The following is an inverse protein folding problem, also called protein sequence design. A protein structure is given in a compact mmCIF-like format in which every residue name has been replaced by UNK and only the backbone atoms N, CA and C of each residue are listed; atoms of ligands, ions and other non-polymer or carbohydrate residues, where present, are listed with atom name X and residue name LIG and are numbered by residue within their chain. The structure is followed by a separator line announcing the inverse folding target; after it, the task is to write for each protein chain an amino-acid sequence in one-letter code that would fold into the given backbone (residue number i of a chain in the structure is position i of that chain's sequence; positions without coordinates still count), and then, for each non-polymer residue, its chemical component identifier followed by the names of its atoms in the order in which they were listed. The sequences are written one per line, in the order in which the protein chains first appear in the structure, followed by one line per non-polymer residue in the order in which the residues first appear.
data_IF_038536785058
#
_entry.id   IF_038536785058
#
_cell.length_a   1.000
_cell.length_b   1.000
_cell.length_c   1.000
_cell.angle_alpha   90.00
_cell.angle_beta   90.00
_cell.angle_gamma   90.00
#
_symmetry.space_group_name_H-M   'P 1'
#
loop_
_entity.id
_entity.type
_entity.pdbx_description
1 polymer ?
#
# COMPACT_ATOMS: atom_id res chain seq x y z
N UNK A 1 -25.15 26.83 1.42
CA UNK A 1 -26.16 27.57 2.50
C UNK A 1 -25.45 26.69 3.89
N UNK A 2 -24.41 27.73 4.51
CA UNK A 2 -23.54 26.96 5.30
C UNK A 2 -24.17 27.69 6.39
N UNK A 3 -24.71 25.73 7.04
CA UNK A 3 -25.63 26.11 8.26
C UNK A 3 -24.32 26.00 9.52
N UNK A 4 -24.67 26.98 10.13
CA UNK A 4 -23.52 27.20 11.60
C UNK A 4 -23.47 26.03 12.34
N UNK A 5 -23.25 24.71 12.82
CA UNK A 5 -23.68 24.28 14.04
C UNK A 5 -22.26 24.60 14.70
N UNK A 6 -22.92 25.24 16.06
CA UNK A 6 -21.64 25.77 17.39
C UNK A 6 -21.23 24.17 17.88
N UNK A 7 -20.20 24.07 17.16
CA UNK A 7 -19.36 22.97 18.55
C UNK A 7 -19.08 23.55 19.41
N UNK A 8 -19.12 23.32 20.54
CA UNK A 8 -18.36 23.90 21.80
C UNK A 8 -17.03 23.12 22.04
N UNK A 9 -15.58 24.03 21.57
CA UNK A 9 -14.36 23.25 21.88
C UNK A 9 -13.53 23.82 21.25
N UNK A 10 -12.34 24.96 21.62
CA UNK A 10 -11.55 25.70 20.63
C UNK A 10 -10.51 24.93 20.12
N UNK A 11 -10.29 24.72 18.82
CA UNK A 11 -9.19 23.92 18.22
C UNK A 11 -9.00 24.73 17.44
N UNK A 12 -8.04 26.13 17.51
CA UNK A 12 -7.52 26.78 16.42
C UNK A 12 -6.74 25.89 15.38
N UNK A 13 -8.10 25.48 14.42
CA UNK A 13 -7.71 25.02 12.81
C UNK A 13 -7.78 26.67 12.13
N UNK A 14 -6.26 26.74 12.11
CA UNK A 14 -6.01 27.58 10.71
C UNK A 14 -7.51 27.91 9.69
N UNK A 15 -8.63 29.17 10.45
CA UNK A 15 -9.35 29.34 9.63
C UNK A 15 -8.86 30.12 8.27
N UNK A 16 -8.44 29.65 7.46
CA UNK A 16 -8.38 29.97 6.21
C UNK A 16 -9.37 31.38 5.95
N UNK A 17 -9.13 31.85 4.71
CA UNK A 17 -9.88 33.09 4.38
C UNK A 17 -11.59 32.61 4.15
N UNK A 18 -11.63 30.97 3.76
CA UNK A 18 -12.99 30.55 3.72
C UNK A 18 -14.01 30.73 4.75
N UNK A 19 -13.21 30.60 5.88
CA UNK A 19 -14.03 30.53 7.28
C UNK A 19 -14.33 31.69 8.01
N UNK A 20 -13.70 32.74 7.69
CA UNK A 20 -14.06 34.39 7.69
C UNK A 20 -14.98 34.57 6.59
N UNK A 21 -14.88 34.27 5.60
CA UNK A 21 -16.00 34.74 4.06
C UNK A 21 -17.43 34.08 5.50
N UNK A 22 -17.50 32.80 5.33
CA UNK A 22 -18.84 32.28 6.20
C UNK A 22 -19.08 32.87 7.47
N UNK A 23 -18.52 33.34 8.25
CA UNK A 23 -18.32 34.42 9.50
C UNK A 23 -18.86 36.32 8.98
N UNK A 24 -18.01 36.13 8.63
CA UNK A 24 -18.33 37.99 8.11
C UNK A 24 -19.88 38.13 7.42
N UNK A 25 -19.97 37.26 5.97
CA UNK A 25 -21.23 36.93 5.15
C UNK A 25 -22.38 36.63 5.89
N UNK A 26 -22.19 35.47 7.00
CA UNK A 26 -22.86 34.96 7.63
C UNK A 26 -23.62 36.04 8.83
N UNK A 27 -22.89 37.36 9.55
CA UNK A 27 -23.20 38.50 9.86
C UNK A 27 -24.45 39.22 9.07
N UNK A 28 -23.62 39.60 8.01
CA UNK A 28 -23.95 40.53 6.75
C UNK A 28 -24.06 40.00 5.46
N UNK A 29 -24.94 39.40 5.04
CA UNK A 29 -25.24 39.11 3.74
C UNK A 29 -24.86 40.23 2.65
N UNK A 30 -24.85 41.18 2.74
CA UNK A 30 -24.97 42.37 1.91
C UNK A 30 -23.42 42.78 2.43
N UNK A 31 -22.40 42.56 2.97
CA UNK A 31 -21.15 43.02 3.08
C UNK A 31 -19.98 42.24 1.70
N UNK A 32 -19.40 43.54 1.84
CA UNK A 32 -18.09 43.13 0.27
C UNK A 32 -17.40 42.25 1.17
N UNK A 33 -17.62 41.03 0.26
CA UNK A 33 -16.31 39.48 0.70
C UNK A 33 -15.17 39.73 0.05
N UNK A 34 -14.93 40.66 -0.95
CA UNK A 34 -13.75 40.55 -1.83
C UNK A 34 -13.22 41.74 -0.90
N UNK A 35 -13.41 42.86 0.11
CA UNK A 35 -13.10 43.54 0.92
C UNK A 35 -12.43 42.58 2.03
N UNK A 36 -13.33 42.34 2.82
CA UNK A 36 -13.17 41.24 3.75
C UNK A 36 -11.72 40.74 3.98
N UNK A 37 -11.62 39.60 2.70
CA UNK A 37 -11.01 38.81 2.30
C UNK A 37 -9.54 39.49 1.93
N UNK A 38 -9.66 40.53 1.28
CA UNK A 38 -8.46 41.21 1.26
C UNK A 38 -8.29 41.65 2.61
N UNK A 39 -8.74 42.48 3.58
CA UNK A 39 -8.57 42.62 4.60
C UNK A 39 -7.14 41.22 5.57
N UNK A 40 -8.07 40.74 5.45
CA UNK A 40 -7.37 39.24 5.50
C UNK A 40 -6.13 39.35 5.63
N UNK A 41 -6.30 39.04 4.23
CA UNK A 41 -4.56 38.55 3.69
C UNK A 41 -3.60 39.62 3.69
N UNK A 42 -4.31 41.12 3.58
CA UNK A 42 -3.17 42.45 4.31
C UNK A 42 -2.79 41.89 5.58
N UNK A 43 -3.81 41.62 7.00
CA UNK A 43 -3.39 41.49 8.16
C UNK A 43 -2.93 40.55 8.45
N UNK A 44 -2.53 38.82 7.31
CA UNK A 44 -2.39 37.84 7.46
C UNK A 44 -0.44 37.86 7.31
N UNK A 45 -0.48 37.94 6.10
CA UNK A 45 0.76 38.21 5.12
C UNK A 45 1.22 39.79 5.05
N UNK A 46 1.08 40.88 5.60
CA UNK A 46 1.43 42.12 5.71
C UNK A 46 2.07 41.89 4.19
N UNK A 47 3.24 41.94 3.97
CA UNK A 47 4.22 42.49 2.97
C UNK A 47 4.24 41.76 1.84
N UNK A 48 3.74 40.36 1.91
CA UNK A 48 3.29 39.02 0.78
C UNK A 48 2.36 38.81 0.83
N UNK A 49 1.12 39.85 1.27
CA UNK A 49 0.00 40.01 0.95
C UNK A 49 -0.59 39.80 -0.58
N UNK A 50 -0.02 40.64 -1.45
CA UNK A 50 -0.95 39.93 -3.04
C UNK A 50 -0.58 38.82 -3.26
N UNK A 51 0.85 38.36 -3.10
CA UNK A 51 1.18 36.29 -3.25
C UNK A 51 0.38 35.91 -2.90
N UNK A 52 -0.50 35.91 -1.20
CA UNK A 52 -0.93 35.19 -0.74
C UNK A 52 -2.24 35.08 -1.69
N UNK A 53 -3.03 36.46 -1.47
CA UNK A 53 -4.42 37.07 -2.28
C UNK A 53 -4.78 35.98 -4.05
N UNK A 54 -3.25 35.96 -4.40
CA UNK A 54 -3.52 35.13 -5.93
C UNK A 54 -3.47 33.69 -5.60
N UNK A 55 -2.37 32.96 -4.87
CA UNK A 55 -2.80 31.98 -4.13
C UNK A 55 -3.92 31.42 -3.65
N UNK A 56 -4.56 32.26 -3.01
CA UNK A 56 -6.18 31.70 -2.52
C UNK A 56 -7.04 31.95 -3.70
N UNK A 57 -7.16 32.87 -4.89
CA UNK A 57 -7.84 33.33 -5.53
C UNK A 57 -7.96 32.15 -6.78
N UNK A 58 -6.51 31.28 -7.09
CA UNK A 58 -6.30 30.63 -7.72
C UNK A 58 -6.96 29.53 -7.44
N UNK A 59 -7.11 28.81 -6.19
CA UNK A 59 -7.78 27.65 -5.55
C UNK A 59 -8.85 27.86 -5.55
N UNK A 60 -9.58 29.31 -5.23
CA UNK A 60 -11.06 29.51 -5.00
C UNK A 60 -11.68 29.28 -6.81
N UNK A 61 -10.75 29.98 -7.86
CA UNK A 61 -11.08 29.48 -9.00
C UNK A 61 -11.34 28.58 -9.61
N UNK A 62 -10.31 27.16 -9.32
CA UNK A 62 -10.18 25.92 -9.42
C UNK A 62 -11.32 25.03 -8.76
N UNK A 63 -11.29 25.35 -7.80
CA UNK A 63 -13.11 24.97 -6.96
C UNK A 63 -14.48 25.43 -7.59
N UNK A 64 -14.62 26.86 -8.21
CA UNK A 64 -15.26 27.23 -9.07
C UNK A 64 -15.80 26.49 -10.34
N UNK A 65 -14.76 26.46 -11.28
CA UNK A 65 -14.95 25.36 -12.03
C UNK A 65 -15.34 24.40 -11.88
N UNK A 66 -14.71 23.45 -10.62
CA UNK A 66 -15.10 22.40 -10.37
C UNK A 66 -16.60 22.16 -10.39
N UNK A 67 -17.30 23.43 -9.37
CA UNK A 67 -18.57 23.16 -9.08
C UNK A 67 -19.42 23.67 -10.20
N UNK A 68 -18.99 24.55 -10.95
CA UNK A 68 -19.66 24.58 -12.05
C UNK A 68 -19.58 23.62 -13.70
N UNK A 69 -18.93 23.00 -13.31
CA UNK A 69 -18.82 21.76 -14.16
C UNK A 69 -19.30 21.01 -13.74
N UNK A 70 -19.31 20.14 -12.53
CA UNK A 70 -20.35 19.20 -12.46
C UNK A 70 -22.03 20.11 -11.59
N UNK A 71 -21.85 20.89 -11.48
CA UNK A 71 -23.49 21.21 -11.24
C UNK A 71 -24.02 21.57 -12.54
N UNK A 72 -23.70 21.82 -13.66
CA UNK A 72 -24.23 22.28 -15.13
C UNK A 72 -23.79 21.11 -15.85
N UNK A 73 -23.52 20.21 -16.05
CA UNK A 73 -22.51 19.17 -16.81
C UNK A 73 -23.47 17.60 -16.82
N UNK A 74 -24.11 17.84 -15.04
CA UNK A 74 -24.43 16.74 -14.64
C UNK A 74 -25.90 16.61 -14.05
N UNK A 75 -26.73 17.22 -14.32
CA UNK A 75 -28.30 17.41 -13.33
C UNK A 75 -28.99 16.36 -12.94
N UNK A 76 -28.99 15.40 -14.39
CA UNK A 76 -29.31 14.53 -14.57
C UNK A 76 -28.88 12.79 -13.85
N UNK A 77 -27.39 12.71 -14.32
CA UNK A 77 -26.20 12.09 -14.04
C UNK A 77 -25.93 12.04 -12.06
N UNK A 78 -26.20 12.90 -11.59
CA UNK A 78 -25.86 13.05 -10.28
C UNK A 78 -27.16 12.27 -9.50
N UNK A 79 -28.31 12.19 -9.73
CA UNK A 79 -29.30 11.38 -9.12
C UNK A 79 -29.29 9.69 -9.13
N UNK A 80 -28.63 9.15 -10.59
CA UNK A 80 -28.12 7.70 -10.61
C UNK A 80 -27.29 7.48 -10.53
N UNK A 81 -25.69 8.43 -10.39
CA UNK A 81 -24.57 7.51 -10.58
C UNK A 81 -23.71 8.64 -9.36
N UNK A 82 -24.52 9.56 -8.96
CA UNK A 82 -23.86 10.45 -7.92
C UNK A 82 -23.38 9.52 -6.70
N UNK A 83 -23.52 8.69 -6.23
CA UNK A 83 -23.33 7.92 -4.95
C UNK A 83 -21.39 6.79 -5.36
N UNK A 84 -21.12 6.85 -5.85
CA UNK A 84 -19.90 6.16 -6.40
C UNK A 84 -18.87 7.44 -6.71
N UNK A 85 -18.94 8.13 -7.46
CA UNK A 85 -18.07 8.92 -8.09
C UNK A 85 -18.09 10.26 -7.51
N UNK A 86 -19.25 11.10 -6.43
CA UNK A 86 -19.06 11.87 -5.19
C UNK A 86 -18.07 11.41 -4.56
N UNK A 87 -17.66 10.12 -4.11
CA UNK A 87 -16.98 9.64 -3.12
C UNK A 87 -15.20 9.26 -3.89
N UNK A 88 -15.13 9.43 -4.84
CA UNK A 88 -14.05 9.40 -5.58
C UNK A 88 -13.20 10.41 -5.14
N UNK A 89 -12.33 10.18 -3.99
CA UNK A 89 -11.22 11.60 -3.56
C UNK A 89 -10.23 11.67 -4.60
N UNK A 90 -10.07 10.70 -5.29
CA UNK A 90 -8.76 10.41 -6.43
C UNK A 90 -9.30 11.75 -7.74
N UNK A 91 -10.78 11.65 -8.25
CA UNK A 91 -11.44 12.44 -9.21
C UNK A 91 -11.43 13.84 -8.85
N UNK A 92 -11.24 14.17 -7.41
CA UNK A 92 -11.82 15.30 -6.66
C UNK A 92 -10.16 16.18 -6.63
N UNK A 93 -9.46 15.27 -6.50
CA UNK A 93 -8.11 15.93 -6.20
C UNK A 93 -7.57 16.02 -7.83
N UNK A 94 -7.78 15.00 -8.40
CA UNK A 94 -7.14 15.27 -10.21
C UNK A 94 -8.27 16.69 -10.71
N UNK A 95 -9.41 17.16 -10.57
CA UNK A 95 -9.81 18.01 -11.29
C UNK A 95 -9.65 19.39 -10.22
N UNK A 96 -9.64 19.32 -9.25
CA UNK A 96 -9.16 20.76 -8.30
C UNK A 96 -7.69 21.10 -8.71
N UNK A 97 -6.26 20.01 -8.48
CA UNK A 97 -5.20 19.98 -8.25
C UNK A 97 -4.68 19.87 -9.30
N UNK A 98 -4.62 20.49 -10.69
CA UNK A 98 -4.03 19.82 -11.77
C UNK A 98 -2.49 19.80 -11.68
N UNK A 99 -1.93 19.47 -12.40
CA UNK A 99 -0.21 20.43 -12.56
C UNK A 99 -0.10 21.60 -12.85
N UNK A 100 -1.03 22.03 -13.78
CA UNK A 100 -0.70 23.63 -14.09
C UNK A 100 -1.18 24.33 -12.75
N UNK A 101 -2.10 24.30 -12.28
CA UNK A 101 -2.57 24.35 -11.15
C UNK A 101 -1.20 24.48 -10.05
N UNK A 102 -0.90 23.46 -9.41
CA UNK A 102 -0.03 23.02 -9.08
C UNK A 102 1.70 24.15 -9.03
N UNK A 103 1.70 23.87 -10.38
CA UNK A 103 2.85 24.65 -10.66
C UNK A 103 2.86 26.15 -10.56
N UNK A 104 1.67 26.75 -10.75
CA UNK A 104 1.31 28.22 -10.47
C UNK A 104 1.23 28.65 -8.97
N UNK A 105 0.78 27.95 -8.11
CA UNK A 105 0.18 27.97 -6.86
C UNK A 105 1.43 27.91 -5.92
N UNK A 106 2.52 26.89 -6.33
CA UNK A 106 3.98 26.81 -6.20
C UNK A 106 4.73 27.95 -6.37
N UNK A 107 4.78 28.40 -7.68
CA UNK A 107 5.23 29.86 -7.95
C UNK A 107 5.11 30.95 -7.01
N UNK A 108 3.87 31.31 -6.86
CA UNK A 108 2.79 31.96 -5.70
C UNK A 108 3.45 32.29 -4.15
N UNK A 109 3.35 30.64 -4.09
CA UNK A 109 3.77 30.57 -2.52
C UNK A 109 5.32 30.83 -1.96
N UNK A 110 5.97 30.33 -3.21
CA UNK A 110 7.49 30.26 -3.37
C UNK A 110 7.89 32.02 -3.31
N UNK A 111 7.27 32.39 -4.02
CA UNK A 111 7.56 33.47 -3.94
C UNK A 111 7.16 34.76 -2.61
N UNK A 112 6.20 34.23 -2.16
CA UNK A 112 5.72 34.21 -0.71
C UNK A 112 6.52 34.26 0.56
N UNK A 113 7.31 33.05 0.39
CA UNK A 113 8.26 32.59 1.74
C UNK A 113 9.61 33.13 1.58
N UNK A 114 9.72 33.59 0.23
CA UNK A 114 11.04 33.93 -0.28
C UNK A 114 10.85 35.64 0.48
N UNK A 115 9.94 36.15 0.08
CA UNK A 115 9.96 37.90 0.46
C UNK A 115 9.45 38.23 2.15
N UNK A 116 8.99 37.17 2.52
CA UNK A 116 8.18 37.26 4.00
C UNK A 116 9.36 37.61 4.92
N UNK A 117 9.36 38.68 5.68
CA UNK A 117 10.26 39.50 6.69
C UNK A 117 9.61 39.04 7.91
N UNK A 118 8.68 39.44 8.24
CA UNK A 118 8.04 38.97 9.42
C UNK A 118 7.98 37.44 9.89
N UNK A 119 8.22 36.93 11.61
CA UNK A 119 8.53 35.52 11.70
C UNK A 119 6.96 34.91 11.63
N UNK A 120 5.99 35.46 12.00
CA UNK A 120 4.68 35.01 12.26
C UNK A 120 3.96 34.95 11.08
N UNK A 121 4.36 35.66 9.70
CA UNK A 121 4.16 35.57 8.46
C UNK A 121 5.00 34.15 7.98
N UNK A 122 6.10 34.11 8.37
CA UNK A 122 6.83 33.15 7.95
C UNK A 122 6.29 31.54 8.50
N UNK A 123 5.46 31.70 9.69
CA UNK A 123 5.47 30.85 10.63
C UNK A 123 3.81 30.62 9.83
N UNK A 124 3.10 31.06 9.85
CA UNK A 124 2.04 30.83 8.87
C UNK A 124 2.02 30.30 7.17
N UNK A 125 3.05 30.86 6.74
CA UNK A 125 3.51 30.47 5.45
C UNK A 125 3.86 28.59 5.22
N UNK A 126 4.64 28.36 6.24
CA UNK A 126 5.11 27.28 6.69
C UNK A 126 4.07 26.15 7.00
N UNK A 127 2.47 26.50 7.72
CA UNK A 127 1.68 26.02 7.42
C UNK A 127 1.19 25.13 6.48
N UNK A 128 0.51 26.71 5.55
CA UNK A 128 0.36 26.85 4.17
C UNK A 128 1.11 25.66 3.63
N UNK A 129 2.32 25.75 3.81
CA UNK A 129 3.46 25.07 2.75
C UNK A 129 2.95 23.09 3.16
N UNK A 130 3.05 23.45 4.25
CA UNK A 130 2.93 21.75 4.41
C UNK A 130 1.65 20.87 3.68
N UNK A 131 0.68 21.88 3.80
CA UNK A 131 -0.68 21.75 3.33
C UNK A 131 -0.96 21.38 1.53
N UNK A 132 -0.01 22.42 0.99
CA UNK A 132 0.44 22.38 -0.40
C UNK A 132 1.39 21.56 -0.57
N UNK A 133 2.37 21.11 -0.07
CA UNK A 133 3.11 19.80 -0.78
C UNK A 133 2.21 18.58 -0.33
N UNK A 134 1.85 18.43 0.86
CA UNK A 134 1.07 17.50 0.91
C UNK A 134 0.12 17.13 -0.28
N UNK A 135 -0.72 18.20 -0.45
CA UNK A 135 -1.71 18.01 -1.91
C UNK A 135 -1.10 17.83 -3.31
N UNK A 136 0.05 18.55 -3.25
CA UNK A 136 1.18 18.53 -4.85
C UNK A 136 1.51 16.80 -4.74
N UNK A 137 2.46 16.41 -3.97
CA UNK A 137 2.23 15.04 -3.76
C UNK A 137 0.93 13.99 -3.75
N UNK A 138 0.39 14.10 -3.74
CA UNK A 138 -0.98 13.84 -3.74
C UNK A 138 -1.33 13.67 -5.18
N UNK A 139 -1.73 15.11 -5.66
CA UNK A 139 -1.87 14.86 -7.36
C UNK A 139 -1.19 14.60 -8.33
N UNK A 140 0.27 14.80 -7.85
CA UNK A 140 1.21 13.99 -8.79
C UNK A 140 1.14 12.13 -9.04
N UNK A 141 0.89 12.21 -7.90
CA UNK A 141 0.62 10.47 -7.80
C UNK A 141 -0.61 10.06 -8.28
N UNK A 142 -1.52 10.86 -7.95
CA UNK A 142 -2.76 10.43 -9.26
C UNK A 142 -2.76 10.37 -10.70
N UNK A 143 -2.19 11.51 -10.69
CA UNK A 143 -1.67 11.65 -12.43
C UNK A 143 -1.12 10.56 -12.94
N UNK A 144 0.14 10.47 -12.20
CA UNK A 144 0.89 9.02 -12.50
C UNK A 144 0.65 7.95 -12.68
N UNK A 145 -0.53 7.35 -11.64
CA UNK A 145 -0.69 6.58 -11.74
C UNK A 145 -2.23 6.34 -13.22
N UNK A 146 -2.48 7.10 -13.29
CA UNK A 146 -3.74 7.38 -14.75
C UNK A 146 -2.79 7.18 -15.47
N UNK A 147 -1.71 7.77 -15.57
CA UNK A 147 -0.97 7.42 -16.73
C UNK A 147 -0.36 6.04 -16.94
N UNK A 148 0.57 5.64 -15.87
CA UNK A 148 0.36 4.20 -15.43
C UNK A 148 -0.26 3.36 -15.98
N UNK A 149 -1.76 3.09 -15.59
CA UNK A 149 -3.10 2.57 -15.24
C UNK A 149 -3.23 2.96 -17.44
N UNK A 150 -2.85 3.72 -17.81
CA UNK A 150 -3.54 3.63 -18.94
C UNK A 150 -1.97 3.43 -20.59
N UNK A 151 -0.72 3.09 -19.78
CA UNK A 151 0.02 2.18 -20.11
C UNK A 151 0.98 1.68 -19.33
N UNK A 152 0.95 0.83 -19.45
CA UNK A 152 2.01 0.02 -18.25
C UNK A 152 3.35 0.24 -18.11
N UNK A 153 3.94 1.33 -18.18
CA UNK A 153 5.84 1.91 -18.40
C UNK A 153 6.24 1.87 -17.78
N UNK A 154 7.47 1.60 -17.58
CA UNK A 154 8.24 1.93 -16.40
C UNK A 154 8.70 3.29 -16.03
N UNK A 155 8.58 4.42 -17.31
CA UNK A 155 8.41 5.98 -17.31
C UNK A 155 7.55 6.78 -16.79
N UNK A 156 6.15 5.76 -16.15
CA UNK A 156 5.38 5.96 -15.31
C UNK A 156 5.03 5.49 -14.21
N UNK A 157 5.94 4.22 -14.21
CA UNK A 157 5.71 3.56 -12.58
C UNK A 157 6.63 4.00 -11.64
N UNK A 158 8.03 4.14 -12.01
CA UNK A 158 9.27 4.48 -11.33
C UNK A 158 8.79 5.80 -10.46
N UNK A 159 8.79 7.13 -11.55
CA UNK A 159 8.48 8.06 -10.59
C UNK A 159 7.06 8.19 -9.91
N UNK A 160 6.16 7.48 -9.73
CA UNK A 160 5.34 7.06 -9.53
C UNK A 160 5.34 6.30 -7.87
N UNK A 161 6.22 5.26 -8.00
CA UNK A 161 7.01 4.83 -7.11
C UNK A 161 7.62 5.91 -6.25
N UNK A 162 8.72 6.69 -6.94
CA UNK A 162 9.27 7.34 -5.85
C UNK A 162 8.38 8.74 -5.02
N UNK A 163 7.00 9.08 -6.24
CA UNK A 163 5.91 9.92 -5.37
C UNK A 163 5.41 9.54 -4.34
N UNK A 164 4.99 7.94 -4.13
CA UNK A 164 4.50 7.38 -3.08
C UNK A 164 5.53 7.41 -1.68
N UNK A 165 6.91 6.97 -2.04
CA UNK A 165 7.57 6.67 -1.17
C UNK A 165 7.68 8.47 -0.40
N UNK A 166 7.75 9.32 -1.07
CA UNK A 166 8.06 11.09 -0.72
C UNK A 166 6.90 11.24 0.21
N UNK A 167 5.62 11.10 -0.47
CA UNK A 167 4.10 10.67 0.19
C UNK A 167 4.65 10.21 1.88
N UNK A 168 4.78 9.21 1.71
CA UNK A 168 5.08 8.59 3.36
C UNK A 168 6.36 8.89 4.14
N UNK A 169 6.92 10.00 3.33
CA UNK A 169 8.03 10.48 4.36
C UNK A 169 7.87 11.89 4.58
N UNK A 170 7.27 12.09 4.10
CA UNK A 170 5.97 13.74 4.25
C UNK A 170 5.18 13.49 5.55
N UNK A 171 4.23 12.40 5.47
CA UNK A 171 3.50 12.14 6.24
C UNK A 171 4.51 11.78 7.63
N UNK A 172 5.54 11.47 7.73
CA UNK A 172 6.38 10.64 9.07
C UNK A 172 6.43 12.20 9.78
N UNK A 173 7.39 13.13 8.77
CA UNK A 173 7.87 14.37 9.23
C UNK A 173 6.74 15.60 9.62
N UNK A 174 5.44 15.11 8.75
CA UNK A 174 4.16 16.01 9.38
C UNK A 174 3.74 15.30 11.68
N UNK A 175 3.91 14.58 11.16
CA UNK A 175 3.56 13.70 12.24
C UNK A 175 4.89 13.93 13.61
N UNK A 176 5.90 14.24 13.24
CA UNK A 176 6.86 14.46 14.12
C UNK A 176 6.87 16.28 14.08
N UNK A 177 6.72 16.98 13.66
CA UNK A 177 6.42 18.48 13.35
C UNK A 177 5.76 18.77 14.31
N UNK A 178 4.40 17.86 14.34
CA UNK A 178 3.06 18.91 14.93
C UNK A 178 2.93 18.34 16.35
N UNK A 179 3.93 17.55 16.96
CA UNK A 179 3.72 16.86 17.75
C UNK A 179 2.83 15.81 18.40
N UNK A 180 2.22 15.17 16.86
CA UNK A 180 1.38 14.43 16.84
C UNK A 180 0.12 14.64 17.07
N UNK A 181 -0.33 16.62 17.42
CA UNK A 181 -1.38 16.77 17.29
C UNK A 181 -2.46 17.44 16.40
N UNK A 182 -1.70 17.68 15.08
CA UNK A 182 -2.67 18.58 14.11
C UNK A 182 -2.96 17.24 12.99
N UNK A 183 -1.65 16.24 12.89
CA UNK A 183 -1.59 15.22 11.96
C UNK A 183 -1.72 14.12 13.07
N UNK A 184 -2.41 13.71 13.66
CA UNK A 184 -2.45 12.58 14.54
C UNK A 184 -1.98 10.95 13.47
N UNK A 185 -1.29 9.84 13.94
CA UNK A 185 -1.25 9.07 13.31
C UNK A 185 -3.00 8.63 13.25
N UNK A 186 -3.87 8.50 12.50
CA UNK A 186 -5.01 8.78 12.40
C UNK A 186 -5.63 7.60 13.09
N UNK A 187 -4.77 6.48 13.94
CA UNK A 187 -5.73 5.50 14.44
C UNK A 187 -6.03 6.26 16.07
N UNK A 188 -5.65 7.13 16.68
CA UNK A 188 -5.99 7.70 18.00
C UNK A 188 -7.27 9.23 17.71
N UNK A 189 -7.44 9.18 16.30
CA UNK A 189 -8.40 10.37 16.32
C UNK A 189 -9.87 10.07 15.96
N UNK A 190 -10.30 8.94 16.83
CA UNK A 190 -11.87 8.77 15.68
C UNK A 190 -12.54 10.07 15.78
N UNK A 191 -12.52 11.53 16.17
CA UNK A 191 -13.05 12.34 16.33
C UNK A 191 -13.40 13.49 15.61
N UNK A 192 -12.27 13.08 14.60
CA UNK A 192 -11.74 14.52 13.77
C UNK A 192 -12.22 13.31 12.11
N UNK A 193 -12.68 12.94 12.32
CA UNK A 193 -13.52 12.22 11.05
C UNK A 193 -14.29 13.08 10.06
N UNK A 194 -14.76 14.09 10.38
CA UNK A 194 -15.09 14.61 9.04
C UNK A 194 -14.62 15.60 8.29
N UNK A 195 -12.97 16.00 8.91
CA UNK A 195 -12.73 17.56 8.38
C UNK A 195 -12.37 17.72 6.77
N UNK A 196 -11.38 16.45 6.67
CA UNK A 196 -11.48 16.87 4.91
C UNK A 196 -11.43 15.27 4.61
N UNK A 197 -12.24 14.57 3.39
CA UNK A 197 -12.73 13.93 2.64
C UNK A 197 -11.29 13.47 2.02
N UNK A 198 -9.75 13.93 2.65
CA UNK A 198 -8.69 13.31 2.37
C UNK A 198 -7.58 12.81 3.29
N UNK A 199 -8.09 13.35 4.46
CA UNK A 199 -7.45 13.36 5.82
C UNK A 199 -8.12 11.97 6.24
N UNK A 200 -9.21 11.51 6.01
CA UNK A 200 -9.86 10.38 6.11
C UNK A 200 -9.83 9.26 5.50
N UNK A 201 -8.61 9.64 4.22
CA UNK A 201 -8.02 8.39 3.55
C UNK A 201 -7.23 7.37 4.54
N UNK A 202 -6.29 8.10 5.64
CA UNK A 202 -5.67 6.96 6.40
C UNK A 202 -6.28 6.58 7.39
N UNK A 203 -7.21 7.58 8.21
CA UNK A 203 -7.48 7.55 9.42
C UNK A 203 -9.06 6.54 9.71
N UNK A 204 -9.92 6.86 8.68
CA UNK A 204 -11.14 6.77 8.76
C UNK A 204 -11.16 5.25 8.33
N UNK A 205 -10.51 5.06 7.36
CA UNK A 205 -9.71 3.73 6.61
C UNK A 205 -9.72 2.70 7.40
N UNK A 206 -9.23 3.05 8.69
CA UNK A 206 -8.60 2.19 9.45
C UNK A 206 -9.67 1.19 10.11
N UNK A 207 -11.27 2.22 10.50
CA UNK A 207 -12.35 1.89 11.13
C UNK A 207 -13.63 2.18 10.64
N UNK A 208 -13.63 2.34 9.21
CA UNK A 208 -14.79 2.45 8.46
C UNK A 208 -14.81 1.13 7.54
N UNK A 209 -16.42 1.01 6.74
CA UNK A 209 -15.91 0.03 5.14
C UNK A 209 -15.51 0.85 4.34
N UNK A 210 -14.88 1.95 3.94
CA UNK A 210 -14.14 2.86 3.52
C UNK A 210 -12.95 2.00 3.61
N UNK A 211 -12.28 1.48 4.50
CA UNK A 211 -11.19 0.83 4.52
C UNK A 211 -10.93 0.01 3.36
N UNK A 212 -11.52 -0.82 2.91
CA UNK A 212 -11.34 -1.54 1.68
C UNK A 212 -11.45 -0.79 0.78
N UNK A 213 -11.73 0.27 0.27
CA UNK A 213 -11.51 1.25 -1.15
C UNK A 213 -10.03 1.91 -1.52
N UNK A 214 -9.83 2.39 0.07
CA UNK A 214 -8.35 2.75 -0.12
C UNK A 214 -7.26 1.98 0.33
N UNK A 215 -7.32 0.31 0.60
CA UNK A 215 -6.91 -0.71 0.86
C UNK A 215 -6.38 -1.05 -0.66
N UNK A 216 -6.78 -0.42 -1.41
CA UNK A 216 -6.68 -0.64 -2.79
C UNK A 216 -5.87 0.52 -3.88
N UNK A 217 -5.81 1.27 -3.27
CA UNK A 217 -5.23 2.80 -4.01
C UNK A 217 -3.67 2.21 -3.69
N UNK A 218 -3.52 3.14 -4.80
CA UNK A 218 -1.38 3.01 -4.94
C UNK A 218 -0.82 3.63 -3.85
N UNK A 219 -1.58 4.27 -2.87
CA UNK A 219 -0.91 4.61 -1.69
C UNK A 219 -0.35 3.74 -0.68
N UNK A 220 -0.86 2.79 -0.68
CA UNK A 220 -0.64 1.23 0.04
C UNK A 220 -0.15 0.27 -0.46
N UNK A 221 0.52 0.88 -2.46
CA UNK A 221 1.39 -0.22 -2.58
C UNK A 221 2.85 -0.38 -1.96
N UNK A 222 3.29 -1.70 -1.95
CA UNK A 222 4.58 -2.15 -1.57
C UNK A 222 6.09 -1.51 -2.40
N UNK A 223 5.99 -0.31 -2.34
CA UNK A 223 7.05 0.41 -2.91
C UNK A 223 8.57 -0.58 -3.23
N UNK A 224 9.00 -1.02 -1.67
CA UNK A 224 9.93 -2.08 -1.81
C UNK A 224 9.37 -3.27 -2.91
N UNK A 225 8.71 -3.95 -2.95
CA UNK A 225 7.96 -4.87 -3.50
C UNK A 225 8.23 -4.78 -5.08
N UNK A 226 7.91 -3.35 -5.53
CA UNK A 226 7.70 -3.02 -6.74
C UNK A 226 9.05 -2.77 -7.50
N UNK A 227 10.04 -2.22 -6.55
CA UNK A 227 11.35 -2.05 -6.95
C UNK A 227 12.07 -3.05 -6.68
N UNK A 228 12.04 -4.34 -5.86
CA UNK A 228 12.21 -5.94 -6.45
C UNK A 228 12.08 -6.57 -7.47
N UNK A 229 10.90 -5.65 -8.53
CA UNK A 229 10.68 -6.31 -9.89
C UNK A 229 9.10 -7.20 -9.56
N UNK A 230 8.54 -7.16 -8.54
CA UNK A 230 7.50 -8.19 -8.53
C UNK A 230 6.82 -7.99 -9.34
N UNK A 231 6.27 -6.90 -10.41
CA UNK A 231 5.92 -6.71 -11.47
C UNK A 231 5.93 -6.95 -12.90
N UNK A 232 7.39 -7.45 -13.09
CA UNK A 232 8.33 -7.88 -13.95
C UNK A 232 7.93 -9.45 -14.44
N UNK A 233 7.62 -9.16 -16.13
CA UNK A 233 6.78 -10.93 -16.74
C UNK A 233 7.30 -11.47 -16.34
N UNK A 234 8.81 -11.62 -15.45
CA UNK A 234 9.79 -12.94 -15.04
C UNK A 234 10.22 -12.75 -13.74
N UNK A 235 9.92 -13.59 -13.05
CA UNK A 235 9.66 -14.16 -11.67
C UNK A 235 11.30 -14.80 -11.55
N UNK A 236 12.38 -14.30 -11.01
CA UNK A 236 13.58 -14.99 -11.43
C UNK A 236 14.64 -14.78 -9.63
N UNK A 237 14.48 -16.02 -8.72
CA UNK A 237 15.60 -15.57 -7.70
C UNK A 237 16.51 -16.44 -7.57
N UNK A 238 17.85 -15.88 -7.50
CA UNK A 238 18.81 -16.60 -7.25
C UNK A 238 18.89 -17.03 -5.90
N UNK A 239 19.21 -18.66 -5.37
CA UNK A 239 19.31 -18.92 -4.37
C UNK A 239 20.92 -19.04 -3.74
N UNK A 240 20.98 -18.49 -2.86
CA UNK A 240 22.39 -18.47 -1.99
C UNK A 240 22.54 -19.92 -0.99
N UNK A 241 24.02 -20.25 -1.13
CA UNK A 241 24.02 -20.90 -0.62
C UNK A 241 24.76 -21.12 0.80
N UNK A 242 24.30 -22.07 2.04
CA UNK A 242 24.98 -21.50 3.17
C UNK A 242 25.72 -22.84 3.62
N UNK A 243 27.17 -23.14 4.10
CA UNK A 243 27.67 -24.24 4.90
C UNK A 243 26.66 -24.90 5.78
N UNK A 244 26.45 -24.01 7.34
CA UNK A 244 25.54 -24.09 8.29
C UNK A 244 23.70 -24.26 7.66
N UNK A 245 22.89 -25.25 7.89
CA UNK A 245 21.30 -25.32 8.19
C UNK A 245 21.07 -24.14 8.82
N UNK A 246 20.23 -23.31 8.28
CA UNK A 246 19.86 -21.88 8.71
C UNK A 246 18.50 -22.40 9.94
N UNK A 247 18.11 -21.91 10.73
CA UNK A 247 17.19 -22.00 11.60
C UNK A 247 16.36 -20.80 11.28
N UNK A 248 14.62 -20.91 11.44
CA UNK A 248 13.74 -19.96 11.45
C UNK A 248 14.24 -18.70 12.32
N UNK A 249 15.01 -18.48 13.81
CA UNK A 249 15.68 -17.71 14.40
C UNK A 249 16.74 -17.20 13.62
N UNK A 250 17.80 -18.04 12.79
CA UNK A 250 19.13 -17.69 12.13
C UNK A 250 19.27 -16.12 11.34
N UNK A 251 19.16 -14.78 12.06
CA UNK A 251 18.86 -14.22 10.89
C UNK A 251 20.07 -13.63 10.06
N UNK A 252 21.38 -14.46 10.76
CA UNK A 252 22.34 -13.87 9.86
C UNK A 252 22.36 -14.58 9.03
N UNK A 253 22.06 -15.83 8.71
CA UNK A 253 21.75 -16.71 7.69
C UNK A 253 21.04 -16.06 6.30
N UNK A 254 20.07 -15.55 6.74
CA UNK A 254 18.68 -14.71 6.00
C UNK A 254 19.05 -13.71 5.27
N UNK A 255 19.76 -12.68 5.78
CA UNK A 255 20.18 -11.27 5.80
C UNK A 255 21.26 -11.58 4.51
N UNK A 256 21.70 -12.50 4.39
CA UNK A 256 22.45 -12.34 2.84
C UNK A 256 21.53 -12.84 2.05
N UNK A 257 20.65 -13.68 2.01
CA UNK A 257 19.28 -14.22 1.20
C UNK A 257 18.77 -12.80 0.01
N UNK A 258 18.38 -13.08 -1.27
CA UNK A 258 17.63 -12.07 -1.40
C UNK A 258 16.13 -12.30 -1.44
N UNK A 259 15.44 -10.94 -1.32
CA UNK A 259 14.25 -11.30 -0.73
C UNK A 259 13.49 -10.71 -1.72
N UNK A 260 12.14 -11.79 -2.10
CA UNK A 260 11.00 -11.26 -2.97
C UNK A 260 9.85 -11.22 -2.60
N UNK A 261 9.21 -10.64 -2.81
CA UNK A 261 7.68 -9.84 -2.63
C UNK A 261 6.85 -11.03 -2.92
N UNK A 262 5.21 -11.04 -2.50
CA UNK A 262 4.08 -11.75 -3.17
C UNK A 262 2.65 -10.92 -3.48
N UNK A 263 2.10 -10.61 -4.57
CA UNK A 263 1.47 -9.73 -5.23
C UNK A 263 -0.29 -10.67 -5.26
N UNK A 264 -1.34 -10.12 -4.94
CA UNK A 264 -2.79 -10.49 -5.47
C UNK A 264 -2.72 -10.71 -6.46
N UNK A 265 -3.34 -12.16 -6.56
CA UNK A 265 -3.72 -12.47 -8.31
C UNK A 265 -4.04 -11.67 -9.18
N UNK A 266 -3.46 -11.09 -10.11
CA UNK A 266 -3.40 -10.38 -11.18
C UNK A 266 -3.41 -8.95 -10.52
N UNK A 267 -2.86 -8.64 -8.96
CA UNK A 267 -3.16 -7.62 -8.59
C UNK A 267 -1.60 -6.85 -8.24
N UNK A 268 -1.70 -5.67 -7.48
CA UNK A 268 -0.67 -5.16 -6.78
C UNK A 268 0.20 -5.43 -5.38
N UNK A 269 1.17 -5.44 -5.00
CA UNK A 269 1.62 -5.53 -3.90
C UNK A 269 1.54 -4.62 -3.00
N UNK A 270 0.85 -5.01 -1.97
CA UNK A 270 0.52 -3.90 -0.40
C UNK A 270 1.01 -4.02 0.48
N UNK A 271 1.44 -2.97 1.27
CA UNK A 271 1.79 -3.06 2.55
C UNK A 271 1.40 -3.98 3.88
N UNK A 272 0.15 -3.17 3.85
CA UNK A 272 -0.26 -3.66 4.96
C UNK A 272 -0.70 -5.14 4.91
N UNK A 273 -0.70 -6.00 3.83
CA UNK A 273 -0.53 -7.69 3.68
C UNK A 273 0.48 -8.42 3.00
N UNK A 274 1.94 -7.34 3.21
CA UNK A 274 3.34 -7.74 2.86
C UNK A 274 3.44 -8.86 3.27
N UNK A 275 4.13 -10.16 2.11
CA UNK A 275 4.64 -11.34 2.21
C UNK A 275 5.77 -11.50 1.09
N UNK A 276 7.01 -11.72 2.11
CA UNK A 276 8.31 -11.48 1.72
C UNK A 276 8.99 -13.29 2.05
N UNK A 277 9.49 -13.35 1.26
CA UNK A 277 10.19 -14.88 0.81
C UNK A 277 11.38 -14.66 0.73
N UNK A 278 12.28 -15.97 1.20
CA UNK A 278 13.95 -15.85 1.54
C UNK A 278 14.23 -17.43 1.02
N UNK A 279 14.82 -17.36 0.37
CA UNK A 279 15.24 -19.22 -0.35
C UNK A 279 17.11 -18.79 -0.36
N UNK A 280 17.42 -20.28 0.56
CA UNK A 280 18.69 -20.57 0.80
C UNK A 280 18.74 -21.94 0.35
N UNK A 281 20.35 -23.09 0.40
CA UNK A 281 20.17 -23.69 0.24
C UNK A 281 21.75 -23.67 1.08
N UNK A 282 21.89 -25.39 1.54
CA UNK A 282 22.83 -26.53 1.84
C UNK A 282 23.21 -27.22 0.53
N UNK A 283 23.92 -28.22 0.76
CA UNK A 283 24.50 -29.39 -0.35
C UNK A 283 23.19 -30.42 -0.10
N UNK A 284 22.42 -30.68 0.97
CA UNK A 284 21.29 -31.70 0.32
C UNK A 284 19.65 -30.94 0.90
N UNK A 285 19.62 -29.64 0.95
CA UNK A 285 18.69 -29.31 1.61
C UNK A 285 18.14 -27.93 0.70
N UNK A 286 17.07 -27.52 0.65
CA UNK A 286 15.96 -26.63 0.25
C UNK A 286 15.96 -25.77 1.44
N UNK A 287 15.25 -24.40 1.53
CA UNK A 287 15.15 -23.81 2.95
C UNK A 287 14.52 -22.70 2.32
N UNK A 288 13.30 -22.53 2.76
CA UNK A 288 12.55 -21.38 2.17
C UNK A 288 11.91 -20.98 3.65
N UNK A 289 11.81 -19.55 3.65
CA UNK A 289 11.09 -19.30 4.74
C UNK A 289 10.12 -17.83 3.91
N UNK A 290 9.13 -17.42 4.55
CA UNK A 290 7.89 -16.68 4.42
C UNK A 290 7.36 -16.18 5.36
N UNK A 291 7.78 -14.62 5.37
CA UNK A 291 7.61 -13.56 6.46
C UNK A 291 6.28 -12.98 5.70
N UNK A 292 5.09 -13.17 6.55
CA UNK A 292 3.89 -12.74 6.24
C UNK A 292 3.37 -11.71 7.53
N UNK A 293 3.11 -10.65 7.02
CA UNK A 293 2.21 -9.41 7.43
C UNK A 293 0.72 -10.20 7.97
N UNK A 294 0.44 -10.18 9.27
CA UNK A 294 -0.77 -10.47 9.32
C UNK A 294 -1.59 -9.40 10.14
N UNK A 295 -1.91 -8.47 9.78
CA UNK A 295 -3.02 -6.84 10.26
C UNK A 295 -4.16 -7.71 11.24
N UNK A 296 -4.81 -8.79 11.50
CA UNK A 296 -5.57 -8.97 12.21
C UNK A 296 -5.58 -9.38 13.56
N UNK A 297 -6.60 -8.83 14.17
CA UNK A 297 -7.12 -8.63 16.15
C UNK A 297 -7.25 -9.94 16.61
N UNK A 298 -7.87 -11.23 15.53
CA UNK A 298 -7.92 -12.19 15.71
C UNK A 298 -6.84 -13.54 15.95
N UNK A 299 -6.50 -14.19 16.88
CA UNK A 299 -5.24 -14.82 16.56
C UNK A 299 -6.07 -16.34 16.74
N UNK A 300 -7.75 -16.50 16.61
CA UNK A 300 -7.97 -17.42 16.79
C UNK A 300 -8.69 -18.46 15.70
N UNK A 301 -8.16 -17.62 14.63
CA UNK A 301 -8.63 -18.42 13.23
C UNK A 301 -7.56 -19.36 12.64
N UNK A 302 -6.36 -20.00 13.84
CA UNK A 302 -5.79 -21.38 13.41
C UNK A 302 -5.98 -22.24 14.22
N UNK A 303 -6.00 -23.39 13.51
CA UNK A 303 -6.81 -24.81 14.33
C UNK A 303 -5.50 -25.77 13.81
N UNK A 304 -5.65 -26.25 14.48
CA UNK A 304 -4.72 -27.75 14.22
C UNK A 304 -5.65 -28.87 13.27
N UNK A 305 -4.65 -29.19 12.27
CA UNK A 305 -5.18 -30.06 11.59
C UNK A 305 -4.49 -31.48 11.27
N UNK A 306 -4.73 -32.62 11.21
CA UNK A 306 -3.77 -33.34 11.13
C UNK A 306 -2.91 -33.40 9.70
N UNK A 307 -2.13 -34.31 10.42
CA UNK A 307 -1.33 -33.93 8.62
C UNK A 307 -2.00 -34.61 7.28
N UNK A 308 -1.61 -34.34 6.09
CA UNK A 308 -2.94 -34.13 4.98
C UNK A 308 -4.52 -33.67 5.03
N UNK A 309 -4.52 -32.89 6.28
CA UNK A 309 -6.03 -33.09 6.16
C UNK A 309 -6.19 -31.81 5.53
N UNK A 310 -7.41 -31.03 5.52
CA UNK A 310 -7.66 -29.58 4.82
C UNK A 310 -7.18 -28.83 5.22
N UNK A 311 -6.33 -28.18 5.33
CA UNK A 311 -5.40 -27.18 5.71
C UNK A 311 -5.71 -25.48 4.83
N UNK A 312 -6.23 -26.18 3.14
CA UNK A 312 -6.85 -25.03 2.69
C UNK A 312 -8.01 -24.20 2.88
N UNK A 313 -8.89 -24.69 4.15
CA UNK A 313 -9.95 -23.65 4.54
C UNK A 313 -9.02 -22.44 5.41
N UNK A 314 -8.14 -22.51 6.09
CA UNK A 314 -7.63 -21.81 7.14
C UNK A 314 -6.40 -21.03 6.69
N UNK A 315 -6.09 -19.87 6.76
CA UNK A 315 -4.54 -19.07 5.89
C UNK A 315 -3.38 -20.27 6.21
N UNK A 316 -2.72 -20.25 5.29
CA UNK A 316 -1.64 -20.89 4.71
C UNK A 316 -0.29 -20.38 3.86
N UNK A 317 0.27 -21.08 4.42
CA UNK A 317 1.57 -20.81 2.65
C UNK A 317 2.08 -22.20 2.41
N UNK A 318 1.85 -21.73 0.71
CA UNK A 318 2.43 -23.43 -0.17
C UNK A 318 3.33 -22.76 -0.64
N UNK A 319 4.22 -23.77 -1.57
CA UNK A 319 5.17 -23.86 -2.20
C UNK A 319 4.97 -25.12 -3.36
N UNK A 320 5.01 -24.71 -4.92
CA UNK A 320 4.84 -25.59 -5.75
C UNK A 320 6.63 -25.51 -6.31
N UNK A 321 7.20 -26.55 -6.48
CA UNK A 321 8.70 -26.92 -7.20
C UNK A 321 8.60 -27.84 -7.88
N UNK A 322 9.19 -26.78 -8.89
CA UNK A 322 9.15 -28.04 -10.35
C UNK A 322 10.54 -28.23 -10.92
N UNK A 323 11.62 -29.57 -10.14
CA UNK A 323 12.98 -29.84 -11.12
C UNK A 323 12.85 -30.02 -12.25
N UNK A 324 13.65 -30.00 -13.40
CA UNK A 324 13.80 -29.94 -14.76
C UNK A 324 13.58 -31.35 -14.93
N UNK A 325 13.99 -32.41 -14.05
CA UNK A 325 14.16 -33.64 -14.18
C UNK A 325 13.11 -34.86 -13.91
N UNK A 326 11.96 -33.66 -13.54
CA UNK A 326 10.63 -34.16 -13.05
C UNK A 326 9.82 -34.74 -13.86
N UNK A 327 9.75 -34.51 -14.97
CA UNK A 327 8.85 -34.99 -16.33
C UNK A 327 7.39 -33.91 -15.56
N UNK A 328 7.89 -32.68 -15.80
CA UNK A 328 6.77 -31.76 -15.52
C UNK A 328 5.77 -31.78 -13.93
N UNK A 329 6.72 -32.81 -13.18
CA UNK A 329 6.04 -32.44 -12.12
C UNK A 329 6.08 -31.53 -11.27
N UNK A 330 4.95 -31.21 -10.16
CA UNK A 330 4.99 -29.65 -9.38
C UNK A 330 4.45 -30.69 -7.90
N UNK A 331 5.88 -30.67 -7.00
CA UNK A 331 5.64 -30.94 -5.56
C UNK A 331 5.29 -29.26 -5.09
N UNK A 332 4.17 -30.08 -4.29
CA UNK A 332 3.42 -29.24 -3.29
C UNK A 332 3.73 -29.69 -2.04
N UNK A 333 4.14 -28.09 -1.47
CA UNK A 333 3.75 -28.24 0.28
C UNK A 333 3.15 -27.48 0.98
N UNK A 334 2.23 -27.64 1.68
CA UNK A 334 1.70 -26.26 2.19
C UNK A 334 1.62 -26.56 4.12
N UNK A 335 1.68 -25.43 4.39
CA UNK A 335 1.62 -25.36 6.36
C UNK A 335 1.04 -23.75 6.70
N UNK A 336 0.53 -24.33 7.94
CA UNK A 336 -0.47 -23.33 8.10
C UNK A 336 0.36 -22.67 9.98
N UNK A 337 0.25 -21.59 10.39
CA UNK A 337 0.74 -21.27 11.27
C UNK A 337 0.33 -22.11 12.80
N UNK A 338 0.86 -23.03 13.04
CA UNK A 338 0.10 -23.76 13.98
C UNK A 338 1.00 -25.31 13.75
N UNK A 339 1.60 -25.76 14.65
CA UNK A 339 2.11 -27.30 15.06
C UNK A 339 1.50 -28.26 14.59
N UNK A 340 2.37 -28.88 13.39
CA UNK A 340 1.99 -30.56 12.84
C UNK A 340 0.99 -29.68 11.97
N UNK A 341 0.16 -28.82 11.63
CA UNK A 341 -0.55 -28.50 9.94
C UNK A 341 -0.01 -28.52 9.25
N UNK A 342 0.43 -29.59 8.44
CA UNK A 342 1.18 -29.39 7.07
C UNK A 342 0.31 -30.59 6.21
N UNK A 343 0.68 -30.14 5.27
CA UNK A 343 -0.12 -30.76 3.65
C UNK A 343 1.25 -31.14 2.53
N UNK A 344 1.57 -32.03 1.80
CA UNK A 344 2.18 -32.36 0.59
C UNK A 344 0.87 -33.26 -0.39
N UNK A 345 1.70 -32.98 -1.85
CA UNK A 345 1.02 -33.89 -2.91
C UNK A 345 2.17 -33.91 -3.85
N UNK A 346 1.62 -34.01 -4.77
CA UNK A 346 2.42 -33.92 -6.56
C UNK A 346 1.38 -34.01 -7.66
N UNK A 347 1.63 -32.75 -8.26
CA UNK A 347 0.73 -32.91 -9.28
C UNK A 347 1.79 -33.31 -10.37
N UNK A 348 1.48 -34.11 -11.54
CA UNK A 348 1.36 -34.89 -12.40
C UNK A 348 1.00 -34.22 -13.79
N UNK A 349 1.39 -33.96 -14.98
CA UNK A 349 1.34 -33.74 -16.44
C UNK A 349 0.19 -34.83 -16.75
N UNK A 350 -1.53 -34.34 -16.96
CA UNK A 350 -2.57 -35.39 -17.41
C UNK A 350 -3.07 -34.82 -18.64
N UNK A 351 -3.74 -35.79 -19.47
CA UNK A 351 -4.42 -35.82 -20.91
C UNK A 351 -5.08 -34.08 -20.74
N UNK A 352 -4.87 -33.48 -21.72
CA UNK A 352 -5.44 -32.11 -21.83
C UNK A 352 -5.22 -30.84 -21.37
N UNK A 353 -3.89 -30.73 -21.11
CA UNK A 353 -3.32 -29.63 -20.61
C UNK A 353 -3.89 -30.15 -18.83
N UNK A 354 -4.18 -30.70 -18.41
CA UNK A 354 -4.65 -30.90 -17.06
C UNK A 354 -3.23 -31.35 -15.91
N UNK A 355 -3.10 -30.62 -15.11
CA UNK A 355 -2.55 -31.93 -14.07
C UNK A 355 -3.33 -32.58 -12.93
N UNK A 356 -2.92 -33.35 -12.76
CA UNK A 356 -3.63 -34.63 -11.80
C UNK A 356 -3.02 -34.66 -10.44
N UNK A 357 -3.42 -34.07 -9.63
CA UNK A 357 -3.14 -34.33 -8.08
C UNK A 357 -2.74 -35.83 -7.35
N UNK A 358 -1.57 -35.94 -7.09
CA UNK A 358 -1.65 -37.55 -6.37
C UNK A 358 -1.28 -36.70 -4.82
N UNK A 359 -2.25 -37.18 -3.98
CA UNK A 359 -2.05 -36.76 -2.31
C UNK A 359 -1.87 -38.01 -1.75
N UNK A 360 -1.17 -38.98 -1.97
CA UNK A 360 -0.73 -40.05 -1.68
C UNK A 360 1.10 -39.67 -1.59
N UNK A 361 1.30 -38.70 -1.91
CA UNK A 361 2.74 -38.53 -2.05
C UNK A 361 3.02 -38.10 -1.04
N UNK A 362 3.94 -38.46 0.20
CA UNK A 362 4.53 -38.15 1.34
C UNK A 362 5.98 -37.85 1.75
N UNK A 363 6.42 -36.36 1.51
CA UNK A 363 7.36 -36.08 1.74
C UNK A 363 7.97 -36.62 3.29
N UNK A 364 9.52 -36.63 3.22
CA UNK A 364 10.05 -36.26 4.49
C UNK A 364 10.70 -34.36 4.54
N UNK A 365 10.12 -33.76 5.05
CA UNK A 365 10.14 -32.31 4.86
C UNK A 365 9.83 -31.97 6.48
N UNK A 366 11.04 -30.77 6.88
CA UNK A 366 10.82 -30.10 8.24
C UNK A 366 9.67 -28.89 8.17
N UNK A 367 9.40 -28.34 9.11
CA UNK A 367 8.21 -26.84 9.14
C UNK A 367 8.43 -26.50 10.58
N UNK A 368 8.42 -25.58 10.62
CA UNK A 368 8.28 -24.50 11.83
C UNK A 368 7.81 -23.07 11.60
N UNK A 369 7.22 -22.62 12.23
CA UNK A 369 6.46 -20.98 12.07
C UNK A 369 7.11 -20.50 13.42
N UNK A 370 6.82 -19.15 13.69
CA UNK A 370 6.90 -18.13 14.52
C UNK A 370 6.12 -17.03 14.16
N UNK A 371 5.55 -16.53 15.66
CA UNK A 371 4.62 -15.51 15.44
C UNK A 371 5.13 -14.34 15.99
N UNK A 372 5.79 -13.55 15.85
CA UNK A 372 6.24 -12.14 16.40
C UNK A 372 5.39 -10.83 16.39
N UNK A 373 4.99 -10.17 17.66
CA UNK A 373 4.67 -8.45 16.76
C UNK A 373 5.48 -7.83 16.39
N UNK A 374 5.00 -6.83 15.01
CA UNK A 374 5.88 -5.91 14.63
C UNK A 374 4.80 -5.16 14.96
N UNK A 375 6.17 -3.95 15.25
CA UNK A 375 5.26 -2.56 15.51
C UNK A 375 5.44 -1.99 13.87
N UNK A 376 3.79 -1.95 13.11
CA UNK A 376 3.85 -1.03 12.27
C UNK A 376 4.18 0.22 12.22
N UNK A 377 4.98 0.54 10.71
CA UNK A 377 4.80 2.26 10.57
C UNK A 377 3.74 2.82 11.04
N UNK A 378 2.54 2.82 10.98
CA UNK A 378 1.28 3.40 11.45
C UNK A 378 0.80 3.10 12.72
N UNK A 379 1.98 2.46 13.66
CA UNK A 379 1.18 2.42 15.04
C UNK A 379 -0.06 0.90 15.32
N UNK A 380 -0.08 0.20 14.23
CA UNK A 380 -0.79 -0.81 14.34
C UNK A 380 0.13 -1.90 14.80
N UNK A 381 -0.12 -2.95 15.70
CA UNK A 381 0.23 -3.71 15.87
C UNK A 381 0.44 -5.00 14.98
N UNK A 382 1.11 -4.88 13.92
CA UNK A 382 1.07 -5.93 12.79
C UNK A 382 1.85 -6.92 13.60
N UNK A 383 1.28 -8.36 13.22
CA UNK A 383 1.71 -9.42 13.81
C UNK A 383 2.55 -9.91 12.20
N UNK A 384 3.41 -10.45 12.52
CA UNK A 384 3.96 -11.28 11.55
C UNK A 384 4.06 -12.35 11.98
N UNK A 385 3.91 -13.80 11.23
CA UNK A 385 4.09 -15.30 11.21
C UNK A 385 5.03 -15.35 10.12
N UNK A 386 5.84 -16.10 10.75
CA UNK A 386 6.82 -16.69 9.83
C UNK A 386 7.10 -18.28 9.87
N UNK A 387 6.75 -18.50 8.15
CA UNK A 387 7.49 -19.97 7.90
C UNK A 387 8.02 -19.90 7.75
N UNK A 388 8.71 -21.13 8.35
CA UNK A 388 9.70 -22.00 7.69
C UNK A 388 10.06 -23.79 7.35
N UNK A 389 10.39 -23.71 5.92
CA UNK A 389 10.62 -25.16 5.16
C UNK A 389 11.90 -25.32 5.31
N UNK A 390 12.22 -27.18 5.41
CA UNK A 390 13.39 -27.58 5.64
C UNK A 390 13.01 -28.82 4.53
N UNK A 391 13.32 -28.58 3.06
CA UNK A 391 13.04 -29.69 2.51
C UNK A 391 14.22 -30.76 1.70
N UNK A 392 14.54 -31.64 2.30
CA UNK A 392 15.54 -32.47 1.68
C UNK A 392 15.57 -32.70 -0.09
N UNK A 393 16.29 -32.40 -0.85
CA UNK A 393 16.02 -32.60 -2.49
C UNK A 393 15.91 -33.66 -3.06
N UNK A 394 16.36 -34.62 -1.87
CA UNK A 394 16.06 -36.42 -2.13
C UNK A 394 14.96 -36.74 -2.39
N UNK A 395 13.66 -35.60 -1.87
CA UNK A 395 12.23 -36.15 -1.58
C UNK A 395 11.53 -35.68 -3.30
N UNK A 396 12.30 -35.03 -4.69
CA UNK A 396 12.29 -34.48 -5.36
C UNK A 396 12.64 -35.42 -6.66
N UNK A 397 13.22 -36.59 -6.24
CA UNK A 397 13.50 -38.01 -6.60
C UNK A 397 14.53 -37.71 -7.56
N UNK A 398 15.57 -36.74 -6.95
CA UNK A 398 16.47 -36.45 -7.91
C UNK A 398 17.85 -36.07 -6.86
N UNK A 399 18.80 -35.88 -7.69
CA UNK A 399 19.77 -35.19 -7.68
C UNK A 399 19.69 -33.98 -6.69
N UNK A 400 20.72 -33.07 -5.95
CA UNK A 400 21.28 -31.95 -5.73
C UNK A 400 21.32 -31.04 -6.47
N UNK A 401 20.95 -29.73 -7.16
CA UNK A 401 20.96 -29.15 -8.02
C UNK A 401 22.32 -28.39 -7.96
N UNK A 402 22.77 -28.58 -9.41
CA UNK A 402 24.41 -27.72 -9.28
C UNK A 402 23.94 -26.46 -9.70
N UNK A 403 25.38 -25.93 -9.42
CA UNK A 403 25.43 -25.00 -9.45
C UNK A 403 25.22 -24.20 -11.58
N UNK A 404 24.12 -22.92 -10.89
CA UNK A 404 23.67 -23.01 -12.60
C UNK A 404 22.38 -22.82 -13.07
N UNK A 405 21.97 -24.56 -11.84
CA UNK A 405 20.51 -25.12 -12.49
C UNK A 405 19.44 -24.41 -12.22
N UNK A 406 18.80 -24.34 -13.12
CA UNK A 406 17.24 -23.46 -12.67
C UNK A 406 15.95 -24.62 -12.52
N UNK A 407 15.32 -24.25 -11.24
CA UNK A 407 14.23 -25.28 -11.17
C UNK A 407 12.89 -24.32 -11.18
N UNK A 408 11.85 -24.72 -12.05
CA UNK A 408 10.65 -24.35 -11.86
C UNK A 408 10.17 -23.71 -9.85
N UNK A 409 9.54 -22.58 -9.72
CA UNK A 409 9.20 -22.62 -8.65
C UNK A 409 7.96 -21.46 -8.26
N UNK A 410 7.42 -21.46 -7.30
CA UNK A 410 6.58 -20.94 -6.90
C UNK A 410 5.85 -20.56 -5.41
N UNK A 411 5.47 -19.83 -5.17
CA UNK A 411 4.87 -19.64 -3.41
C UNK A 411 3.63 -18.66 -3.58
N UNK A 412 2.78 -19.15 -2.65
CA UNK A 412 1.50 -18.47 -2.43
C UNK A 412 1.09 -18.68 -1.14
N UNK A 413 0.16 -17.58 -0.70
CA UNK A 413 -0.45 -17.30 0.65
C UNK A 413 -1.59 -16.98 0.18
N UNK A 414 -2.75 -17.71 1.16
CA UNK A 414 -3.63 -17.39 1.72
C UNK A 414 -4.02 -17.17 2.82
N UNK A 415 -4.97 -15.57 2.33
CA UNK A 415 -5.33 -14.56 3.46
C UNK A 415 -6.95 -15.21 3.34
N UNK A 416 -7.28 -15.53 4.72
CA UNK A 416 -8.97 -16.19 4.43
C UNK A 416 -10.26 -15.13 4.95
N UNK A 417 -9.29 -14.81 5.65
CA UNK A 417 -10.38 -13.28 6.58
C UNK A 417 -10.46 -12.20 5.42
N UNK A 418 -10.10 -12.36 4.60
CA UNK A 418 -9.92 -10.94 3.34
C UNK A 418 -10.16 -11.92 1.94
N UNK A 419 -10.13 -13.29 1.75
CA UNK A 419 -10.30 -14.02 0.57
C UNK A 419 -9.24 -13.54 -0.25
N UNK A 420 -8.13 -13.32 0.45
CA UNK A 420 -6.82 -12.88 -0.70
C UNK A 420 -6.06 -14.30 -0.87
N UNK A 421 -5.57 -14.42 -2.39
CA UNK A 421 -4.40 -15.18 -2.72
C UNK A 421 -3.32 -14.54 -3.19
N UNK A 422 -2.49 -15.03 -2.25
CA UNK A 422 -0.89 -13.80 -3.15
C UNK A 422 -0.22 -15.06 -3.63
N UNK A 423 0.62 -14.52 -4.44
CA UNK A 423 1.99 -15.69 -5.09
C UNK A 423 2.63 -14.58 -5.73
N UNK A 424 4.03 -15.27 -5.71
CA UNK A 424 5.16 -15.04 -6.22
C UNK A 424 5.24 -14.31 -7.48
N UNK A 425 4.93 -15.21 -8.19
CA UNK A 425 4.87 -15.05 -9.65
C UNK A 425 3.14 -14.99 -10.02
N UNK A 426 2.72 -14.72 -11.16
CA UNK A 426 1.60 -14.12 -11.98
C UNK A 426 1.10 -15.74 -12.30
N UNK A 427 0.32 -16.65 -11.78
CA UNK A 427 0.21 -17.96 -11.47
C UNK A 427 -1.50 -18.48 -11.34
N UNK A 428 -2.04 -18.65 -11.56
CA UNK A 428 -3.38 -19.13 -10.90
C UNK A 428 -3.14 -20.00 -10.00
N UNK A 429 -2.19 -21.01 -9.65
CA UNK A 429 -1.93 -21.61 -9.07
C UNK A 429 -0.50 -22.01 -8.99
N UNK A 430 0.30 -22.52 -7.58
CA UNK A 430 2.01 -22.99 -7.47
C UNK A 430 1.82 -24.30 -8.00
N UNK A 431 0.97 -24.75 -8.68
CA UNK A 431 0.46 -25.94 -9.79
C UNK A 431 1.10 -25.76 -11.19
N UNK A 432 0.44 -24.10 -11.66
CA UNK A 432 0.50 -24.05 -12.88
C UNK A 432 2.19 -23.77 -13.72
N UNK A 433 2.40 -25.11 -13.92
CA UNK A 433 3.95 -24.98 -14.97
C UNK A 433 3.67 -23.96 -15.71
N UNK A 434 2.89 -23.20 -16.49
CA UNK A 434 3.28 -22.28 -17.82
C UNK A 434 3.84 -20.98 -17.06
N UNK A 435 3.44 -20.77 -15.82
CA UNK A 435 3.65 -19.43 -14.97
C UNK A 435 5.11 -19.19 -13.67
N UNK A 436 5.18 -20.77 -13.66
CA UNK A 436 6.22 -20.74 -12.57
C UNK A 436 7.34 -19.50 -12.99
N UNK A 437 7.68 -18.92 -11.47
CA UNK A 437 9.04 -18.53 -11.83
C UNK A 437 10.27 -19.39 -11.41
N UNK A 438 11.38 -18.57 -11.41
CA UNK A 438 12.57 -19.71 -11.64
C UNK A 438 13.55 -19.50 -10.12
N UNK A 439 13.92 -20.58 -9.58
CA UNK A 439 15.07 -20.12 -8.59
C UNK A 439 16.03 -21.01 -9.56
N UNK A 440 17.44 -20.59 -8.97
CA UNK A 440 18.38 -21.09 -9.80
C UNK A 440 19.66 -21.02 -8.45
N UNK A 441 20.15 -22.22 -8.58
CA UNK A 441 21.08 -22.57 -7.44
C UNK A 441 22.74 -22.09 -8.12
#
# INVERSE_FOLDING_TARGET
VCRADRAPGGGAGVGGPGALRCGGVGDDPSADWKAIYKEFCDAAFTNVSSQMTGFFDLLHMQIAIYSDYYGVMMPGWSRKYSRSRYHDSKWHVMSIFTPEYMAEAENLLSSAEKNAKDPDVKARLHLIRIEFDYMKNMSKIFYLQNAWTMNKSKIYLDPLVDAIDEWHANLEKLSESTGKRLFLPLSDWPEMRPFCGHYYGIAALQNSGYQQQWDKTCLNWDTKAIRAGILDDKHHLKVATVEDAPGIDNSNAWDNAAESFFMDRGGMPYTNVRTAMKVLRDKDNLYVRVDSLYPSKHPEDFFQIEPDGDIFKQEYVELGIMPPDSGGKVYRLAANPVEGSRYDSVFTPGGKNRMAEDVKWNAKWDYAFKASGVKGQYSLPGRVWTAWFKIPFSEFGGKPPVAGEAWGFNAARKKVDQGRYMLWSDAPSVADTNALGQITF
#
